data_IF_887228462671
#
_entry.id   IF_887228462671
#
_cell.length_a   1.000
_cell.length_b   1.000
_cell.length_c   1.000
_cell.angle_alpha   90.00
_cell.angle_beta   90.00
_cell.angle_gamma   90.00
#
_symmetry.space_group_name_H-M   'P 1'
#
loop_
_entity.id
_entity.type
_entity.pdbx_description
1 polymer ?
#
# COMPACT_ATOMS: atom_id res chain seq x y z
N UNK A 1 26.70 -1.70 -24.84
CA UNK A 1 25.96 -1.99 -24.54
C UNK A 1 25.16 -1.75 -23.52
N UNK A 2 24.27 -0.79 -23.73
CA UNK A 2 23.83 -0.17 -22.63
C UNK A 2 23.22 -0.74 -22.19
N UNK A 3 23.20 -0.99 -20.48
CA UNK A 3 21.90 -1.57 -20.05
C UNK A 3 21.31 -0.90 -19.18
N UNK A 4 20.06 -0.73 -20.23
CA UNK A 4 18.88 0.28 -19.86
C UNK A 4 17.97 -0.49 -18.66
N UNK A 5 18.25 -0.19 -17.45
CA UNK A 5 17.70 -0.52 -16.36
C UNK A 5 15.96 -0.67 -16.82
N UNK A 6 15.37 -1.84 -16.80
CA UNK A 6 13.73 -2.19 -17.03
C UNK A 6 12.76 -1.17 -15.82
N UNK A 7 13.61 -0.91 -15.05
CA UNK A 7 12.84 0.06 -13.70
C UNK A 7 12.41 1.58 -14.80
N UNK A 8 13.11 2.14 -15.24
CA UNK A 8 13.19 3.37 -15.81
C UNK A 8 11.94 3.58 -16.74
N UNK A 9 11.21 2.85 -17.14
CA UNK A 9 10.16 2.95 -17.84
C UNK A 9 8.51 3.08 -17.48
N UNK A 10 8.90 2.30 -15.74
CA UNK A 10 7.71 2.28 -15.00
C UNK A 10 7.47 3.62 -13.89
N UNK A 11 8.56 3.71 -13.80
CA UNK A 11 8.76 4.47 -11.98
C UNK A 11 9.23 4.08 -11.45
N UNK A 12 9.28 4.31 -10.23
CA UNK A 12 9.66 3.48 -8.86
C UNK A 12 8.17 2.43 -8.44
N UNK A 13 8.54 1.58 -8.29
CA UNK A 13 7.21 0.29 -8.37
C UNK A 13 5.91 0.22 -7.29
N UNK A 14 6.27 1.00 -6.31
CA UNK A 14 5.27 1.91 -5.25
C UNK A 14 4.30 2.68 -6.26
N UNK A 15 4.87 3.46 -6.91
CA UNK A 15 4.30 5.25 -7.61
C UNK A 15 2.89 4.86 -8.28
N UNK A 16 1.89 5.15 -7.90
CA UNK A 16 0.39 5.83 -8.44
C UNK A 16 -0.59 4.97 -8.26
N UNK A 17 -1.79 4.78 -8.26
CA UNK A 17 -3.14 4.08 -7.84
C UNK A 17 -2.98 2.43 -7.85
N UNK A 18 -3.54 1.80 -6.20
CA UNK A 18 -3.94 0.95 -6.34
C UNK A 18 -4.86 0.58 -5.50
N UNK A 19 -5.91 -0.62 -5.86
CA UNK A 19 -7.03 -0.90 -5.27
C UNK A 19 -7.21 -2.40 -5.07
N UNK A 20 -8.17 -2.58 -3.43
CA UNK A 20 -7.90 -4.13 -3.33
C UNK A 20 -8.51 -3.90 -1.99
N UNK A 21 -8.77 -4.78 -0.77
CA UNK A 21 -8.78 -4.70 0.05
C UNK A 21 -8.33 -5.37 1.04
N UNK A 22 -8.81 -5.44 2.95
CA UNK A 22 -7.71 -5.86 3.89
C UNK A 22 -9.64 -6.28 4.21
N UNK A 23 -8.93 -7.62 5.18
CA UNK A 23 -9.98 -7.94 6.09
C UNK A 23 -9.79 -8.98 7.24
N UNK A 24 -10.47 -9.10 8.62
CA UNK A 24 -9.97 -10.25 9.77
C UNK A 24 -10.51 -11.58 8.92
N UNK A 25 -11.34 -11.65 7.69
CA UNK A 25 -11.70 -12.93 7.70
C UNK A 25 -12.61 -13.05 6.15
N UNK A 26 -13.05 -13.76 5.49
CA UNK A 26 -13.95 -13.19 3.53
C UNK A 26 -15.34 -12.82 3.97
N UNK A 27 -15.91 -12.99 5.38
CA UNK A 27 -16.98 -12.16 5.55
C UNK A 27 -17.39 -10.79 5.78
N UNK A 28 -15.97 -10.42 6.38
CA UNK A 28 -15.70 -8.76 7.01
C UNK A 28 -14.65 -8.18 6.14
N UNK A 29 -14.73 -7.64 5.01
CA UNK A 29 -13.73 -7.12 3.56
C UNK A 29 -13.98 -5.50 3.63
N UNK A 30 -13.04 -4.69 3.54
CA UNK A 30 -12.91 -3.07 3.37
C UNK A 30 -11.97 -3.44 2.57
N UNK A 31 -12.83 -1.91 1.41
CA UNK A 31 -12.52 -1.79 0.39
C UNK A 31 -11.60 -1.10 0.45
N UNK A 32 -9.97 -0.34 -0.16
CA UNK A 32 -9.42 0.42 -0.36
C UNK A 32 -8.67 0.78 -1.39
N UNK A 33 -8.75 2.16 -1.45
CA UNK A 33 -7.97 2.50 -2.56
C UNK A 33 -6.18 3.39 -2.10
N UNK A 34 -5.35 3.34 -2.70
CA UNK A 34 -3.93 3.46 -2.31
C UNK A 34 -3.62 4.54 -3.26
N UNK A 35 -3.19 5.83 -3.32
CA UNK A 35 -2.39 6.65 -4.27
C UNK A 35 -1.14 6.76 -3.55
N UNK A 36 0.14 6.27 -3.67
CA UNK A 36 1.08 6.38 -3.61
C UNK A 36 1.92 7.40 -4.51
N UNK A 37 2.82 7.89 -4.15
CA UNK A 37 3.83 8.79 -5.07
C UNK A 37 5.50 7.93 -4.34
N UNK A 38 6.50 8.73 -5.31
CA UNK A 38 7.72 8.59 -5.23
C UNK A 38 8.25 10.30 -5.52
N UNK A 39 8.77 11.33 -4.49
CA UNK A 39 9.09 12.21 -4.67
C UNK A 39 10.68 12.75 -5.36
N UNK A 40 11.16 11.09 -5.09
CA UNK A 40 13.14 11.55 -5.39
C UNK A 40 13.83 10.39 -4.21
N UNK A 41 12.80 10.87 -2.78
CA UNK A 41 13.77 10.96 -1.64
C UNK A 41 12.61 9.97 -0.74
N UNK A 42 11.36 10.12 -0.61
CA UNK A 42 10.44 9.14 -0.22
C UNK A 42 9.09 8.95 -0.36
N UNK A 43 8.67 7.76 0.22
CA UNK A 43 7.45 7.13 -0.22
C UNK A 43 6.04 7.89 -0.06
N UNK A 44 5.73 8.84 -0.28
CA UNK A 44 4.15 9.31 0.18
C UNK A 44 3.17 9.07 -0.34
N UNK A 45 2.03 9.29 0.30
CA UNK A 45 0.37 8.93 -0.33
C UNK A 45 -0.87 8.89 0.65
N UNK A 46 -1.84 9.05 -0.25
CA UNK A 46 -3.03 8.07 0.85
C UNK A 46 -3.95 7.32 0.56
N UNK A 47 -4.56 7.37 1.72
CA UNK A 47 -5.60 6.12 1.52
C UNK A 47 -6.87 6.53 1.47
N UNK A 48 -7.60 6.39 0.78
CA UNK A 48 -9.50 6.54 0.65
C UNK A 48 -8.73 8.14 0.02
N UNK A 49 -8.57 8.57 -1.04
CA UNK A 49 -8.45 10.18 -1.26
C UNK A 49 -9.91 10.40 -1.25
N UNK A 50 -9.83 11.74 -0.93
CA UNK A 50 -10.85 12.55 -0.76
C UNK A 50 -11.36 13.47 0.61
N UNK A 51 -11.81 14.09 1.18
CA UNK A 51 -12.05 14.52 1.80
C UNK A 51 -11.84 14.15 3.46
N UNK A 52 -11.73 12.51 3.63
CA UNK A 52 -11.25 11.60 4.49
C UNK A 52 -10.08 11.07 3.73
N UNK A 53 -9.38 11.62 3.61
CA UNK A 53 -7.63 10.91 2.98
C UNK A 53 -6.62 10.98 4.70
N UNK A 54 -6.68 9.29 3.97
CA UNK A 54 -5.69 9.42 5.46
C UNK A 54 -4.10 9.20 5.07
N UNK A 55 -3.33 10.04 5.17
CA UNK A 55 -1.66 10.14 4.60
C UNK A 55 -1.39 8.79 4.88
N UNK A 56 -0.55 8.52 4.12
CA UNK A 56 0.67 7.46 4.31
C UNK A 56 1.87 8.22 5.41
N UNK A 57 1.92 7.26 6.57
CA UNK A 57 3.09 7.34 7.30
C UNK A 57 4.21 6.22 7.09
N UNK A 58 5.36 6.91 7.56
CA UNK A 58 6.81 5.52 7.39
C UNK A 58 6.81 4.49 6.74
N UNK A 59 6.58 5.12 5.25
CA UNK A 59 6.34 4.04 4.04
C UNK A 59 7.18 3.70 3.71
N UNK A 60 7.80 2.31 3.38
CA UNK A 60 9.27 2.06 3.14
C UNK A 60 9.27 1.12 2.00
N UNK A 61 10.23 0.54 1.02
CA UNK A 61 10.63 -0.26 0.03
C UNK A 61 11.53 -1.03 0.64
N UNK A 62 11.84 -2.39 0.88
CA UNK A 62 12.97 -2.85 1.13
C UNK A 62 13.37 -3.87 -0.07
N UNK A 63 13.94 -3.46 -0.84
CA UNK A 63 14.17 -3.58 -2.19
C UNK A 63 15.11 -5.14 -2.37
N UNK A 64 15.35 -5.83 -1.52
CA UNK A 64 15.85 -7.18 -1.73
C UNK A 64 14.72 -8.24 -1.75
N UNK A 65 13.82 -8.23 -0.70
CA UNK A 65 12.77 -8.84 -0.71
C UNK A 65 11.22 -8.34 -1.48
N UNK A 66 11.34 -7.19 -1.71
CA UNK A 66 10.17 -6.29 -2.16
C UNK A 66 9.22 -6.19 -1.08
N UNK A 67 9.56 -5.98 0.19
CA UNK A 67 8.87 -5.91 1.50
C UNK A 67 8.47 -4.62 1.27
N UNK A 68 7.34 -4.00 1.44
CA UNK A 68 6.80 -3.21 2.23
C UNK A 68 5.69 -2.82 2.93
N UNK A 69 6.48 -1.68 3.66
CA UNK A 69 5.58 -1.12 4.96
C UNK A 69 5.23 0.16 4.91
N UNK A 70 4.15 0.34 5.73
CA UNK A 70 3.46 1.76 5.65
C UNK A 70 2.47 1.81 7.13
N UNK A 71 2.30 3.12 7.89
CA UNK A 71 1.07 3.23 8.50
C UNK A 71 0.55 4.41 8.50
N UNK A 72 -0.49 4.43 9.18
CA UNK A 72 -1.60 5.83 8.91
C UNK A 72 -2.18 5.54 10.19
N UNK A 73 -2.80 7.42 9.79
CA UNK A 73 -4.03 7.17 11.22
C UNK A 73 -5.62 7.43 10.60
N UNK A 74 -6.49 7.25 10.69
CA UNK A 74 -7.53 6.94 10.23
C UNK A 74 -8.55 6.77 11.22
N UNK A 75 -9.84 7.50 10.47
CA UNK A 75 -10.92 7.11 11.57
C UNK A 75 -11.50 6.30 11.20
N UNK A 76 -12.12 5.53 12.41
CA UNK A 76 -13.11 4.25 11.75
C UNK A 76 -14.35 4.70 11.61
N UNK A 77 -15.23 4.41 11.88
CA UNK A 77 -16.98 4.01 11.29
C UNK A 77 -17.50 4.84 12.38
N UNK A 78 -16.84 4.53 13.31
CA UNK A 78 -17.18 5.58 14.63
C UNK A 78 -16.97 6.88 15.15
N UNK A 79 -15.88 7.01 14.04
CA UNK A 79 -14.97 8.62 14.29
C UNK A 79 -13.73 8.37 15.09
N UNK A 80 -13.57 7.49 16.02
CA UNK A 80 -12.38 7.29 16.60
C UNK A 80 -10.99 7.15 15.77
N UNK A 81 -9.79 7.99 16.17
CA UNK A 81 -8.92 7.62 15.82
C UNK A 81 -8.17 6.25 15.90
N UNK A 82 -7.99 5.58 14.87
CA UNK A 82 -7.03 4.33 14.49
C UNK A 82 -5.59 4.53 14.03
N UNK A 83 -4.86 3.72 14.57
CA UNK A 83 -3.30 3.92 13.84
C UNK A 83 -3.56 2.27 12.96
N UNK A 84 -2.82 2.28 11.90
CA UNK A 84 -2.89 1.22 11.08
C UNK A 84 -1.77 0.86 10.26
N UNK A 85 -1.07 -0.13 10.81
CA UNK A 85 0.20 -0.72 10.15
C UNK A 85 -0.24 -1.99 8.79
N UNK A 86 0.96 -2.00 7.84
CA UNK A 86 0.23 -2.50 6.64
C UNK A 86 2.11 -2.78 6.42
N UNK A 87 1.84 -4.13 6.39
CA UNK A 87 3.19 -4.91 6.15
C UNK A 87 3.00 -6.30 4.59
N UNK A 88 3.65 -5.37 3.53
CA UNK A 88 3.66 -6.63 2.83
C UNK A 88 4.69 -7.13 1.85
N UNK A 89 4.18 -7.49 0.64
CA UNK A 89 5.10 -8.01 -0.05
C UNK A 89 4.78 -7.67 -1.74
N UNK A 90 5.54 -7.25 -3.13
CA UNK A 90 5.25 -7.05 -3.61
C UNK A 90 5.11 -8.28 -4.66
N UNK A 91 4.25 -8.74 -5.14
CA UNK A 91 4.17 -10.02 -6.45
C UNK A 91 3.62 -9.48 -7.66
N UNK A 92 4.36 -10.70 -8.54
CA UNK A 92 4.13 -10.16 -9.70
C UNK A 92 4.79 -8.88 -10.29
N UNK A 93 6.30 -8.62 -9.65
CA UNK A 93 6.78 -7.26 -10.00
C UNK A 93 6.75 -6.65 -11.37
N UNK A 94 7.11 -7.77 -12.24
CA UNK A 94 6.96 -7.47 -13.65
C UNK A 94 5.68 -7.32 -14.63
N UNK A 95 4.86 -7.23 -14.13
CA UNK A 95 3.64 -7.15 -14.37
C UNK A 95 3.17 -6.03 -14.11
N UNK A 96 2.41 -4.99 -14.95
CA UNK A 96 1.75 -3.89 -15.22
C UNK A 96 0.55 -3.69 -13.68
N UNK A 97 -0.48 -5.14 -13.88
CA UNK A 97 -1.19 -5.43 -12.65
C UNK A 97 -0.47 -6.25 -11.44
N UNK A 98 0.94 -6.08 -11.35
CA UNK A 98 1.26 -6.56 -9.58
C UNK A 98 0.63 -6.27 -8.42
N UNK A 99 0.71 -6.95 -7.61
CA UNK A 99 0.54 -6.66 -6.37
C UNK A 99 0.88 -6.43 -5.38
N UNK A 100 0.26 -6.22 -3.75
CA UNK A 100 1.24 -5.97 -2.88
C UNK A 100 -0.10 -6.72 -2.20
N UNK A 101 0.50 -7.91 -1.26
CA UNK A 101 0.58 -8.99 -0.53
C UNK A 101 0.78 -8.87 0.96
N UNK A 102 -0.27 -9.20 1.94
CA UNK A 102 0.67 -9.14 3.70
C UNK A 102 -0.60 -9.00 4.82
N UNK A 103 -0.52 -7.99 5.23
CA UNK A 103 -1.51 -7.91 6.52
C UNK A 103 -1.56 -6.36 6.89
N UNK A 104 -2.74 -6.14 7.07
CA UNK A 104 -3.45 -4.79 7.36
C UNK A 104 -3.83 -5.08 8.97
N UNK A 105 -3.29 -3.85 9.93
CA UNK A 105 -3.50 -4.66 11.86
C UNK A 105 -3.79 -3.22 12.18
N UNK A 106 -4.75 -3.06 13.65
CA UNK A 106 -4.64 -2.10 13.99
C UNK A 106 -5.27 -2.52 15.44
N UNK A 107 -4.70 -1.64 16.19
CA UNK A 107 -5.47 -2.66 17.77
C UNK A 107 -5.33 -3.67 17.93
N UNK A 108 -5.70 -4.75 18.71
CA UNK A 108 -5.94 -6.46 18.30
C UNK A 108 -6.79 -6.90 17.07
N UNK A 109 -6.52 -6.28 15.96
CA UNK A 109 -7.09 -6.98 15.10
C UNK A 109 -6.00 -7.31 13.98
N UNK A 110 -5.74 -7.94 13.24
CA UNK A 110 -5.48 -8.07 11.94
C UNK A 110 -6.34 -8.84 11.08
N UNK A 111 -5.95 -8.45 9.46
CA UNK A 111 -6.37 -9.06 8.27
C UNK A 111 -5.30 -9.63 7.16
N UNK A 112 -6.05 -10.05 6.44
CA UNK A 112 -5.14 -10.72 5.36
C UNK A 112 -5.21 -9.17 4.26
N UNK A 113 -4.01 -8.54 3.38
CA UNK A 113 -4.78 -7.41 2.70
C UNK A 113 -4.15 -7.71 1.42
N UNK A 114 -4.77 -7.20 0.28
CA UNK A 114 -4.49 -7.42 -1.37
C UNK A 114 -4.72 -6.43 -1.64
N UNK A 115 -3.64 -5.88 -2.30
CA UNK A 115 -3.96 -4.59 -3.39
C UNK A 115 -3.63 -5.03 -4.93
N UNK A 116 -4.14 -4.28 -5.63
CA UNK A 116 -3.57 -4.56 -7.23
C UNK A 116 -3.03 -2.89 -8.19
N UNK A 117 -2.00 -3.24 -8.73
CA UNK A 117 -1.99 -1.90 -9.39
C UNK A 117 -3.11 -1.35 -10.67
N UNK A 118 -3.32 -0.15 -11.07
CA UNK A 118 -4.11 -0.23 -12.16
C UNK A 118 -2.88 0.67 -12.58
#
# INVERSE_FOLDING_TARGET
MLVVSAFAQEGHPLKGTWLGDWGPNKNDRNQVTIVMDWDGKQITGQINPGPNASPLKNATLEPKGWMVHFEADAKNAAGQPVHYVVDGKIENLGLYNRSIVGTWSHDNMKGDFRIQRQ
#
